data_IF_813398218609
#
_entry.id   IF_813398218609
#
_cell.length_a   1.000
_cell.length_b   1.000
_cell.length_c   1.000
_cell.angle_alpha   90.00
_cell.angle_beta   90.00
_cell.angle_gamma   90.00
#
_symmetry.space_group_name_H-M   'P 1'
#
loop_
_entity.id
_entity.type
_entity.pdbx_description
1 polymer ?
#
# COMPACT_ATOMS: atom_id res chain seq x y z
N UNK A 1 13.79 -2.24 9.98
CA UNK A 1 13.44 -2.49 8.63
C UNK A 1 12.67 -2.14 8.06
N UNK A 2 13.20 -1.19 6.73
CA UNK A 2 12.30 -1.24 5.81
C UNK A 2 11.68 -2.11 5.63
N UNK A 3 10.56 -2.64 5.48
CA UNK A 3 9.60 -3.58 4.57
C UNK A 3 8.98 -2.99 3.66
N UNK A 4 8.97 -3.23 2.04
CA UNK A 4 7.80 -2.66 1.30
C UNK A 4 6.81 -3.86 1.63
N UNK A 5 5.92 -3.30 1.33
CA UNK A 5 4.55 -4.40 1.40
C UNK A 5 4.20 -4.24 0.00
N UNK A 6 4.09 -5.30 -1.06
CA UNK A 6 4.29 -5.45 -2.27
C UNK A 6 2.84 -6.06 -2.80
N UNK A 7 1.93 -5.84 -3.66
CA UNK A 7 0.96 -6.62 -4.02
C UNK A 7 1.21 -6.68 -5.49
N UNK A 8 0.10 -7.55 -6.28
CA UNK A 8 -0.40 -7.36 -7.36
C UNK A 8 -1.68 -7.39 -7.76
N UNK A 9 -2.40 -6.89 -8.63
CA UNK A 9 -4.12 -6.74 -8.82
C UNK A 9 -4.19 -6.58 -10.63
N UNK A 10 -4.94 -7.57 -10.78
CA UNK A 10 -5.91 -7.17 -12.24
C UNK A 10 -6.61 -6.62 -12.38
N UNK A 11 -6.51 -4.94 -13.23
CA UNK A 11 -7.31 -4.37 -13.85
C UNK A 11 -8.02 -5.16 -14.76
N UNK A 12 -9.49 -4.35 -14.69
CA UNK A 12 -10.95 -4.38 -15.86
C UNK A 12 -10.49 -4.87 -17.23
N UNK A 13 -9.28 -3.59 -17.81
CA UNK A 13 -8.69 -3.99 -18.94
C UNK A 13 -7.86 -5.06 -19.02
N UNK A 14 -7.20 -5.85 -18.02
CA UNK A 14 -6.27 -6.85 -18.28
C UNK A 14 -5.44 -7.17 -18.09
N UNK A 15 -4.63 -6.01 -17.46
CA UNK A 15 -3.54 -5.09 -17.17
C UNK A 15 -2.97 -5.82 -15.64
N UNK A 16 -1.70 -5.88 -15.36
CA UNK A 16 -1.95 -6.19 -14.14
C UNK A 16 -0.83 -5.23 -13.42
N UNK A 17 -1.54 -4.53 -12.21
CA UNK A 17 -1.06 -3.98 -11.45
C UNK A 17 -0.25 -3.97 -10.24
N UNK A 18 0.84 -3.54 -9.89
CA UNK A 18 2.04 -3.83 -8.95
C UNK A 18 1.94 -2.73 -8.22
N UNK A 19 0.96 -2.37 -7.10
CA UNK A 19 1.17 -1.73 -5.84
C UNK A 19 1.90 -1.91 -5.10
N UNK A 20 3.22 -1.16 -4.54
CA UNK A 20 4.54 -1.11 -3.62
C UNK A 20 4.43 -0.24 -2.71
N UNK A 21 4.46 0.02 -1.24
CA UNK A 21 4.30 0.76 -0.48
C UNK A 21 5.65 0.62 0.47
N UNK A 22 5.67 1.77 1.05
CA UNK A 22 6.65 1.88 1.98
C UNK A 22 6.41 2.55 2.79
N UNK A 23 6.53 2.29 4.23
CA UNK A 23 5.78 3.16 5.37
C UNK A 23 6.94 3.38 6.03
N UNK A 24 7.08 4.53 6.45
CA UNK A 24 7.76 4.98 7.21
C UNK A 24 7.78 5.95 8.10
N UNK A 25 7.65 5.86 9.32
CA UNK A 25 6.95 6.73 10.65
C UNK A 25 7.00 8.09 11.14
N UNK A 26 8.19 8.40 10.23
CA UNK A 26 8.79 9.95 9.99
C UNK A 26 8.50 10.70 9.33
N UNK A 27 8.20 9.92 8.15
CA UNK A 27 7.82 10.34 6.26
C UNK A 27 6.49 9.68 6.00
N UNK A 28 5.56 8.85 6.72
CA UNK A 28 4.19 8.73 6.21
C UNK A 28 4.36 7.08 5.44
N UNK A 29 3.18 7.38 4.55
CA UNK A 29 2.90 6.28 3.34
C UNK A 29 3.38 6.71 1.95
N UNK A 30 4.55 6.39 1.44
CA UNK A 30 4.58 6.13 0.35
C UNK A 30 4.31 5.04 -0.45
N UNK A 31 3.32 5.76 -1.44
CA UNK A 31 2.62 4.71 -2.67
C UNK A 31 3.29 4.95 -3.72
N UNK A 32 3.38 3.53 -4.76
CA UNK A 32 4.28 3.54 -6.16
C UNK A 32 3.52 2.21 -6.34
N UNK A 33 3.37 2.74 -7.82
CA UNK A 33 2.16 2.06 -8.92
C UNK A 33 2.86 1.47 -10.04
N UNK A 34 2.80 0.37 -10.26
CA UNK A 34 2.98 -0.11 -11.84
C UNK A 34 2.90 -1.03 -12.63
N UNK A 35 1.95 -0.14 -13.80
CA UNK A 35 1.19 -1.42 -14.47
C UNK A 35 2.03 -2.28 -15.88
N UNK A 36 1.92 -3.45 -16.07
CA UNK A 36 2.37 -4.18 -16.56
C UNK A 36 2.81 -3.83 -18.04
N UNK A 37 2.04 -3.21 -18.61
CA UNK A 37 2.01 -2.23 -19.80
C UNK A 37 2.61 -1.20 -20.05
N UNK A 38 3.17 -0.21 -18.46
CA UNK A 38 4.17 0.62 -18.50
C UNK A 38 5.79 0.54 -18.23
N UNK A 39 6.47 1.29 -18.82
CA UNK A 39 8.18 0.83 -18.51
C UNK A 39 8.38 1.64 -16.85
N UNK A 40 7.28 2.40 -16.59
CA UNK A 40 7.71 3.58 -15.32
C UNK A 40 6.90 3.39 -14.49
N UNK A 41 7.50 2.98 -13.22
CA UNK A 41 6.67 3.72 -12.33
C UNK A 41 6.13 4.65 -11.80
N UNK A 42 5.23 4.91 -11.21
CA UNK A 42 4.19 6.17 -10.94
C UNK A 42 4.16 6.34 -9.58
N UNK A 43 4.62 7.49 -9.48
CA UNK A 43 4.28 8.21 -7.81
C UNK A 43 3.69 9.14 -7.83
N UNK A 44 3.03 9.95 -8.36
CA UNK A 44 1.92 10.73 -8.25
C UNK A 44 0.24 10.62 -8.34
N UNK A 45 -0.11 9.72 -8.88
CA UNK A 45 -1.37 9.33 -8.58
C UNK A 45 -1.18 8.54 -7.19
N UNK A 46 -2.92 9.37 -6.66
CA UNK A 46 -3.23 9.32 -5.49
C UNK A 46 -3.53 7.91 -4.93
N UNK A 47 -3.84 6.39 -4.07
CA UNK A 47 -4.38 5.89 -3.78
C UNK A 47 -6.02 5.84 -3.74
N UNK A 48 -6.84 4.96 -4.38
CA UNK A 48 -8.36 4.91 -4.47
C UNK A 48 -8.68 4.30 -2.57
N UNK A 49 -9.83 4.10 -2.16
CA UNK A 49 -10.14 3.73 -1.38
C UNK A 49 -9.74 2.19 -1.05
N UNK A 50 -10.27 1.46 -2.19
CA UNK A 50 -10.03 0.19 -2.23
C UNK A 50 -8.19 -0.64 -1.76
N UNK A 51 -7.44 0.81 -2.65
CA UNK A 51 -5.92 0.25 -2.28
C UNK A 51 -6.11 0.53 -0.64
N UNK A 52 -6.46 1.35 -0.08
CA UNK A 52 -6.33 1.74 1.48
C UNK A 52 -6.82 0.78 2.17
N UNK A 53 -8.17 0.70 1.68
CA UNK A 53 -8.54 -0.74 2.60
C UNK A 53 -7.10 -2.35 2.43
N UNK A 54 -7.11 -2.41 0.87
CA UNK A 54 -5.99 -3.41 1.18
C UNK A 54 -4.94 -3.34 1.90
N UNK A 55 -4.27 -2.51 1.82
CA UNK A 55 -2.87 -1.84 2.63
C UNK A 55 -3.49 -2.04 4.25
N UNK A 56 -4.27 -2.12 4.41
CA UNK A 56 -5.00 -1.84 6.03
C UNK A 56 -4.81 -3.56 6.62
N UNK A 57 -5.67 -4.66 5.24
CA UNK A 57 -5.88 -5.83 5.68
C UNK A 57 -4.61 -6.55 5.51
N UNK A 58 -3.63 -5.94 4.77
CA UNK A 58 -2.46 -6.68 4.80
C UNK A 58 -1.19 -6.52 5.56
N UNK A 59 -1.19 -5.04 6.61
CA UNK A 59 -0.59 -4.64 7.37
C UNK A 59 -1.33 -5.35 8.50
N UNK A 60 -2.46 -5.59 8.96
CA UNK A 60 -3.29 -5.87 9.75
C UNK A 60 -2.57 -7.78 9.96
N UNK A 61 -2.76 -8.17 9.01
CA UNK A 61 -2.00 -10.17 8.32
C UNK A 61 -0.46 -9.47 9.08
N UNK A 62 0.29 -8.90 8.42
CA UNK A 62 1.55 -8.65 9.35
C UNK A 62 2.13 -8.40 10.42
N UNK A 63 0.85 -7.49 11.34
CA UNK A 63 0.81 -7.19 13.10
C UNK A 63 0.77 -8.58 13.83
N UNK A 64 -0.49 -9.37 12.90
CA UNK A 64 -1.01 -10.66 13.56
C UNK A 64 0.19 -11.96 13.52
N UNK A 65 1.51 -11.80 12.60
CA UNK A 65 2.59 -12.53 12.09
C UNK A 65 3.94 -11.78 12.80
N UNK A 66 3.29 -11.09 13.79
CA UNK A 66 4.72 -10.45 14.78
C UNK A 66 5.64 -9.40 13.64
N UNK A 67 5.28 -8.76 12.44
CA UNK A 67 5.93 -8.31 12.03
C UNK A 67 5.88 -6.87 11.16
N UNK A 68 4.84 -6.59 11.51
CA UNK A 68 4.30 -4.80 11.81
C UNK A 68 4.00 -4.79 13.05
N UNK A 69 4.49 -3.95 13.53
CA UNK A 69 4.44 -2.38 14.64
C UNK A 69 2.94 -2.74 15.13
N UNK A 70 2.25 -2.34 15.90
CA UNK A 70 0.80 -1.80 16.52
C UNK A 70 0.59 0.16 15.63
N UNK A 71 1.75 0.49 15.78
CA UNK A 71 1.68 1.82 15.70
C UNK A 71 2.09 1.95 14.04
N UNK A 72 2.28 1.30 13.07
CA UNK A 72 1.92 0.93 11.90
C UNK A 72 1.22 0.94 11.24
N UNK A 73 -0.20 -0.33 12.39
CA UNK A 73 -1.42 -0.58 11.78
C UNK A 73 -2.18 0.85 12.19
N UNK A 74 -1.86 1.47 13.33
CA UNK A 74 -2.83 3.29 13.54
C UNK A 74 -2.34 3.49 12.68
N UNK A 75 -1.16 4.02 11.88
CA UNK A 75 -0.87 5.34 10.52
C UNK A 75 -1.56 4.83 9.51
N UNK A 76 -1.82 3.59 9.13
CA UNK A 76 -2.26 2.99 8.31
C UNK A 76 -4.10 3.21 8.21
N UNK A 77 -4.14 2.89 9.45
CA UNK A 77 -6.12 3.35 9.84
C UNK A 77 -6.59 4.86 9.62
N UNK A 78 -5.64 5.37 10.68
CA UNK A 78 -5.90 7.11 10.13
C UNK A 78 -5.54 7.63 8.97
N UNK A 79 -4.52 6.70 8.48
CA UNK A 79 -4.61 7.54 6.99
C UNK A 79 -6.08 7.19 5.88
N UNK A 80 -6.51 5.47 5.84
CA UNK A 80 -7.64 5.17 5.22
C UNK A 80 -8.63 6.34 5.70
N UNK A 81 -8.57 6.23 6.76
CA UNK A 81 -10.15 7.62 7.36
C UNK A 81 -10.10 8.52 6.70
N UNK A 82 -8.85 9.10 6.48
CA UNK A 82 -9.06 10.66 5.60
C UNK A 82 -8.82 10.81 4.20
N UNK A 83 -8.27 9.49 3.72
CA UNK A 83 -8.46 9.32 2.32
C UNK A 83 -9.38 8.16 1.85
N UNK A 84 -10.13 7.63 2.44
CA UNK A 84 -11.36 6.74 1.85
C UNK A 84 -12.51 7.15 2.21
#
# INVERSE_FOLDING_TARGET
>A
MKRDIEWIEKLDDGVKRTVRIAISMNKGIKWQFKRSDEERWDYDTPASSEDWLALEEKVAALYNRRRATHEELELVRLQRKKHG
#
